data_IF_573810907825
#
_entry.id   IF_573810907825
#
_cell.length_a   1.000
_cell.length_b   1.000
_cell.length_c   1.000
_cell.angle_alpha   90.00
_cell.angle_beta   90.00
_cell.angle_gamma   90.00
#
_symmetry.space_group_name_H-M   'P 1'
#
loop_
_entity.id
_entity.type
_entity.pdbx_description
1 polymer ?
#
# COMPACT_ATOMS: atom_id res chain seq x y z
N UNK A 1 22.67 -14.17 15.22
CA UNK A 1 21.16 -14.40 15.54
C UNK A 1 19.77 -14.12 14.28
N UNK A 2 19.91 -12.99 14.33
CA UNK A 2 18.56 -12.94 13.46
C UNK A 2 18.49 -12.87 12.19
N UNK A 3 19.66 -12.84 11.25
CA UNK A 3 19.72 -12.93 9.86
C UNK A 3 19.70 -14.43 9.78
N UNK A 4 20.20 -15.89 10.45
CA UNK A 4 20.00 -17.54 10.44
C UNK A 4 18.71 -17.44 10.65
N UNK A 5 17.53 -16.90 11.31
CA UNK A 5 16.34 -16.79 11.40
C UNK A 5 15.67 -16.69 10.36
N UNK A 6 15.66 -15.20 9.54
CA UNK A 6 15.29 -14.99 8.71
C UNK A 6 15.72 -16.12 7.36
N UNK A 7 16.99 -16.62 6.88
CA UNK A 7 17.10 -17.05 5.93
C UNK A 7 16.42 -18.37 5.98
N UNK A 8 16.18 -19.41 7.31
CA UNK A 8 14.96 -21.07 7.07
C UNK A 8 13.61 -20.47 7.16
N UNK A 9 12.88 -18.82 7.01
CA UNK A 9 11.80 -18.53 7.11
C UNK A 9 11.74 -18.28 5.67
N UNK A 10 12.91 -17.55 5.26
CA UNK A 10 11.98 -17.18 3.59
C UNK A 10 12.48 -18.61 2.81
N UNK A 11 13.59 -20.12 3.67
CA UNK A 11 13.48 -21.12 3.01
C UNK A 11 12.40 -22.44 2.58
N UNK A 12 11.91 -21.82 3.88
CA UNK A 12 10.70 -22.59 4.04
C UNK A 12 9.45 -21.92 3.74
N UNK A 13 8.96 -20.93 3.55
CA UNK A 13 8.24 -19.97 2.29
C UNK A 13 8.25 -20.26 1.26
N UNK A 14 9.54 -20.60 0.43
CA UNK A 14 9.72 -21.48 -0.57
C UNK A 14 9.44 -22.36 -1.11
N UNK A 15 9.48 -23.60 -0.05
CA UNK A 15 9.30 -24.56 -0.14
C UNK A 15 7.63 -25.07 -0.21
N UNK A 16 7.60 -24.21 0.76
CA UNK A 16 5.77 -23.91 0.66
C UNK A 16 4.90 -23.56 -0.73
N UNK A 17 5.78 -22.67 -0.98
CA UNK A 17 5.17 -22.07 -2.25
C UNK A 17 5.18 -23.23 -3.85
N UNK A 18 6.91 -23.62 -4.08
CA UNK A 18 6.56 -24.82 -4.61
C UNK A 18 6.20 -25.84 -4.25
N UNK A 19 6.03 -26.64 -3.08
CA UNK A 19 5.07 -27.83 -3.14
C UNK A 19 3.57 -27.40 -3.29
N UNK A 20 2.79 -26.45 -2.81
CA UNK A 20 1.41 -25.79 -3.35
C UNK A 20 1.48 -25.85 -4.62
N UNK A 21 2.52 -25.62 -5.62
CA UNK A 21 2.27 -25.31 -6.77
C UNK A 21 2.48 -26.38 -8.15
N UNK A 22 3.26 -27.46 -7.26
CA UNK A 22 3.25 -29.00 -7.87
C UNK A 22 2.15 -29.66 -7.48
N UNK A 23 1.49 -29.64 -6.38
CA UNK A 23 0.49 -30.15 -5.27
C UNK A 23 -0.36 -30.01 -6.31
N UNK A 24 -1.05 -28.43 -6.81
CA UNK A 24 -1.73 -27.95 -7.73
C UNK A 24 -1.55 -28.23 -9.66
N UNK A 25 -0.26 -28.66 -9.96
CA UNK A 25 0.50 -29.06 -11.21
C UNK A 25 0.26 -27.87 -12.17
N UNK A 26 0.70 -27.09 -11.36
CA UNK A 26 0.84 -25.56 -11.62
C UNK A 26 2.21 -25.83 -12.76
N UNK A 27 2.31 -25.52 -14.22
CA UNK A 27 3.59 -25.44 -14.45
C UNK A 27 4.45 -24.32 -14.12
N UNK A 28 5.47 -23.63 -13.24
CA UNK A 28 6.18 -23.04 -12.72
C UNK A 28 7.82 -23.00 -13.42
N UNK A 29 8.28 -21.77 -13.11
CA UNK A 29 10.19 -21.98 -13.42
C UNK A 29 10.18 -21.14 -12.27
N UNK A 30 11.64 -22.03 -11.50
CA UNK A 30 12.20 -21.39 -10.51
C UNK A 30 13.17 -20.30 -11.01
N UNK A 31 13.20 -19.00 -10.45
CA UNK A 31 14.48 -18.22 -10.75
C UNK A 31 15.41 -17.46 -9.44
N UNK A 32 16.36 -18.39 -9.21
CA UNK A 32 17.42 -18.58 -8.06
C UNK A 32 17.90 -17.05 -8.21
N UNK A 33 17.54 -16.01 -6.96
CA UNK A 33 18.09 -14.49 -7.03
C UNK A 33 19.26 -14.55 -6.22
N UNK A 34 19.62 -15.58 -6.07
CA UNK A 34 21.10 -15.93 -4.70
C UNK A 34 22.18 -15.95 -5.81
N UNK A 35 22.12 -16.52 -6.67
CA UNK A 35 23.14 -17.04 -7.40
C UNK A 35 23.43 -16.10 -8.80
N UNK A 36 21.86 -15.61 -9.29
CA UNK A 36 22.11 -15.01 -10.69
C UNK A 36 21.54 -13.48 -10.51
N UNK A 37 22.27 -12.46 -11.06
CA UNK A 37 22.30 -11.41 -10.49
C UNK A 37 21.12 -10.35 -11.35
N UNK A 38 20.78 -10.55 -12.82
CA UNK A 38 19.87 -10.70 -13.47
C UNK A 38 18.38 -11.17 -13.21
N UNK A 39 17.94 -11.84 -12.60
CA UNK A 39 17.19 -12.56 -11.71
C UNK A 39 16.87 -11.28 -10.72
N UNK A 40 17.60 -11.08 -9.87
CA UNK A 40 17.51 -10.34 -8.46
C UNK A 40 17.49 -9.06 -9.29
N UNK A 41 17.93 -8.65 -9.92
CA UNK A 41 17.53 -7.41 -10.61
C UNK A 41 15.68 -6.86 -11.28
N UNK A 42 15.82 -7.72 -11.91
CA UNK A 42 14.93 -7.58 -12.78
C UNK A 42 13.48 -8.17 -11.58
N UNK A 43 13.60 -8.86 -10.51
CA UNK A 43 12.63 -9.30 -9.21
C UNK A 43 12.04 -7.71 -8.82
N UNK A 44 13.29 -6.74 -8.05
CA UNK A 44 13.47 -5.68 -7.60
C UNK A 44 12.68 -4.58 -8.02
N UNK A 45 12.65 -4.85 -9.78
CA UNK A 45 12.03 -3.57 -10.67
C UNK A 45 10.65 -3.72 -10.68
N UNK A 46 10.39 -5.36 -11.39
CA UNK A 46 9.29 -5.70 -11.07
C UNK A 46 8.00 -5.90 -10.22
N UNK A 47 8.87 -6.13 -8.74
CA UNK A 47 7.85 -5.83 -7.85
C UNK A 47 7.19 -4.23 -7.76
N UNK A 48 5.52 -4.30 -7.38
CA UNK A 48 5.23 -3.13 -7.48
C UNK A 48 5.70 -2.52 -6.01
N UNK A 49 6.18 -1.12 -6.41
CA UNK A 49 6.35 -0.06 -5.35
C UNK A 49 5.53 -0.26 -3.78
N UNK A 50 4.33 -0.33 -4.03
CA UNK A 50 3.20 -0.27 -2.35
C UNK A 50 2.99 -1.51 -1.94
N UNK A 51 4.07 -2.63 -2.27
CA UNK A 51 4.08 -3.99 -1.89
C UNK A 51 5.90 -4.58 -1.70
N UNK A 52 6.58 -2.97 -1.64
CA UNK A 52 8.10 -2.83 -1.66
C UNK A 52 8.18 -2.83 -0.03
N UNK A 53 9.09 -3.44 1.06
CA UNK A 53 8.88 -3.31 2.10
C UNK A 53 8.91 -1.07 2.53
N UNK A 54 8.89 -0.90 3.38
CA UNK A 54 9.17 0.47 3.94
C UNK A 54 10.57 1.17 4.02
N UNK A 55 11.40 0.12 4.83
CA UNK A 55 12.51 0.23 4.82
C UNK A 55 13.45 -0.90 4.33
N UNK A 56 13.56 -1.31 3.15
CA UNK A 56 14.37 -2.31 2.46
C UNK A 56 14.64 -3.29 1.11
N UNK A 57 14.95 -3.71 0.95
CA UNK A 57 14.79 -4.73 -0.43
C UNK A 57 13.42 -6.01 -0.61
N UNK A 58 12.65 -5.82 -1.42
CA UNK A 58 11.90 -7.40 -1.44
C UNK A 58 12.70 -8.51 -0.95
N UNK A 59 12.12 -9.22 -0.53
CA UNK A 59 12.79 -10.61 -0.37
C UNK A 59 11.99 -12.14 -0.57
N UNK A 60 12.24 -12.88 -1.10
CA UNK A 60 11.96 -14.57 -1.90
C UNK A 60 11.20 -15.06 -0.69
N UNK A 61 10.29 -15.48 -1.30
CA UNK A 61 9.50 -15.62 -2.23
C UNK A 61 9.01 -14.67 -2.86
N UNK A 62 8.63 -14.40 -4.03
CA UNK A 62 8.51 -13.22 -5.07
C UNK A 62 7.58 -14.04 -6.49
N UNK A 63 6.50 -14.17 -6.50
CA UNK A 63 5.67 -15.12 -7.26
C UNK A 63 5.33 -13.83 -8.25
N UNK A 64 5.54 -14.44 -9.82
CA UNK A 64 4.61 -13.28 -10.76
C UNK A 64 4.02 -14.62 -11.66
N UNK A 65 3.07 -14.77 -11.87
CA UNK A 65 2.31 -14.96 -13.50
C UNK A 65 2.77 -14.09 -14.68
N UNK A 66 4.00 -14.39 -15.18
CA UNK A 66 4.16 -13.89 -16.31
C UNK A 66 4.79 -12.40 -16.13
N UNK A 67 4.15 -11.43 -16.12
CA UNK A 67 4.64 -10.00 -16.13
C UNK A 67 3.79 -9.47 -14.71
N UNK A 68 2.42 -10.27 -14.43
CA UNK A 68 1.55 -9.73 -13.52
C UNK A 68 2.45 -10.58 -11.87
N UNK A 69 2.16 -9.49 -10.64
CA UNK A 69 2.64 -9.95 -9.66
C UNK A 69 1.33 -10.48 -8.74
N UNK A 70 1.62 -11.49 -8.48
CA UNK A 70 1.03 -11.84 -7.57
C UNK A 70 1.12 -12.11 -6.10
N UNK A 71 2.69 -11.69 -5.28
CA UNK A 71 2.37 -11.18 -4.41
C UNK A 71 4.11 -12.49 -4.01
N UNK A 72 3.87 -12.70 -2.22
CA UNK A 72 5.23 -12.92 -1.71
C UNK A 72 4.42 -14.77 -1.04
N UNK A 73 3.29 -14.77 -0.95
CA UNK A 73 2.78 -15.80 -0.45
C UNK A 73 1.87 -16.99 -1.22
N UNK A 74 2.13 -16.79 -2.44
CA UNK A 74 1.16 -17.61 -3.15
C UNK A 74 -0.39 -17.71 -3.45
N UNK A 75 -0.73 -17.02 -2.81
CA UNK A 75 -2.32 -16.06 -3.30
C UNK A 75 -2.23 -15.17 -3.95
N UNK A 76 -1.59 -15.66 -5.08
CA UNK A 76 -2.16 -15.00 -6.35
C UNK A 76 -4.21 -14.80 -5.93
N UNK A 77 -4.39 -13.70 -6.39
CA UNK A 77 -6.43 -13.59 -6.19
C UNK A 77 -6.80 -13.89 -7.25
N UNK A 78 -6.71 -15.65 -7.20
CA UNK A 78 -7.62 -16.64 -8.37
C UNK A 78 -8.89 -16.52 -7.88
N UNK A 79 -9.83 -15.57 -8.34
CA UNK A 79 -10.74 -15.75 -8.47
C UNK A 79 -11.40 -15.90 -7.03
N UNK A 80 -11.77 -14.00 -6.41
CA UNK A 80 -12.99 -14.02 -6.11
C UNK A 80 -13.35 -12.00 -6.82
N UNK A 81 -13.77 -12.16 -7.77
CA UNK A 81 -14.80 -11.10 -7.72
C UNK A 81 -15.38 -10.82 -6.31
N UNK A 82 -15.52 -10.81 -5.50
CA UNK A 82 -16.03 -10.19 -4.30
C UNK A 82 -15.72 -8.69 -4.39
N UNK A 83 -16.20 -7.72 -4.97
CA UNK A 83 -16.86 -6.66 -4.60
C UNK A 83 -17.27 -6.52 -3.11
N UNK A 84 -15.10 -5.66 -2.81
CA UNK A 84 -15.34 -4.46 -1.50
C UNK A 84 -16.43 -3.59 -2.08
N UNK A 85 -17.36 -3.16 -1.96
CA UNK A 85 -18.14 -1.89 -2.31
C UNK A 85 -17.85 -1.14 -1.56
N UNK A 86 -16.49 -0.13 -1.52
CA UNK A 86 -16.48 0.88 -0.60
C UNK A 86 -18.00 1.65 -0.35
N UNK A 87 -18.58 0.70 0.38
CA UNK A 87 -20.18 1.43 0.90
C UNK A 87 -19.50 2.17 1.78
N UNK A 88 -18.70 3.29 1.81
CA UNK A 88 -18.79 4.47 3.14
C UNK A 88 -19.94 5.30 2.79
N UNK A 89 -21.27 4.62 3.23
CA UNK A 89 -22.11 4.78 3.51
C UNK A 89 -22.33 6.38 3.90
N UNK A 90 -22.31 7.76 2.97
CA UNK A 90 -22.74 8.98 3.80
C UNK A 90 -23.89 8.75 4.45
N UNK A 91 -24.20 8.52 5.79
CA UNK A 91 -24.78 8.71 6.44
C UNK A 91 -24.78 10.16 7.10
N UNK A 92 -25.99 10.93 7.46
CA UNK A 92 -26.27 11.86 6.95
C UNK A 92 -25.99 13.16 7.78
N UNK A 93 -26.37 14.27 7.38
CA UNK A 93 -26.66 15.56 8.27
C UNK A 93 -27.28 15.07 9.61
N UNK A 94 -26.81 15.36 10.74
CA UNK A 94 -27.39 15.65 11.69
C UNK A 94 -27.43 17.06 13.10
N UNK A 95 -28.63 17.30 12.46
CA UNK A 95 -29.24 18.88 12.58
C UNK A 95 -29.18 18.62 14.31
N UNK A 96 -28.62 19.68 15.03
CA UNK A 96 -28.89 19.85 16.53
C UNK A 96 -29.00 21.19 16.95
N UNK A 97 -29.69 21.85 16.58
CA UNK A 97 -29.63 23.36 16.77
C UNK A 97 -29.68 23.85 18.30
N UNK A 98 -29.36 25.48 18.15
CA UNK A 98 -29.61 25.72 19.69
C UNK A 98 -29.41 26.15 20.93
N UNK A 99 -28.20 27.06 21.99
CA UNK A 99 -28.56 28.43 22.06
C UNK A 99 -27.53 28.56 22.81
N UNK A 100 -26.80 29.47 23.56
CA UNK A 100 -27.14 31.20 22.72
C UNK A 100 -26.07 31.94 23.58
N UNK A 101 -25.79 32.63 22.36
CA UNK A 101 -26.03 34.21 22.61
C UNK A 101 -24.64 35.38 23.44
N UNK A 102 -24.47 36.08 22.78
CA UNK A 102 -23.97 37.70 23.23
C UNK A 102 -23.55 38.64 21.67
N UNK A 103 -24.27 39.12 21.63
CA UNK A 103 -24.40 40.68 20.89
C UNK A 103 -23.34 41.07 20.38
N UNK A 104 -23.38 41.64 19.02
CA UNK A 104 -24.27 42.83 18.50
C UNK A 104 -22.83 44.00 18.70
N UNK A 105 -22.36 44.21 17.14
CA UNK A 105 -22.29 45.77 16.85
C UNK A 105 -21.79 46.12 15.82
N UNK A 106 -22.32 46.81 14.71
CA UNK A 106 -21.74 47.24 13.18
C UNK A 106 -21.03 48.38 13.68
N UNK A 107 -20.41 48.97 12.33
CA UNK A 107 -20.01 50.13 11.71
C UNK A 107 -18.23 50.12 11.64
N UNK A 108 -18.00 50.88 10.76
CA UNK A 108 -17.64 51.34 9.61
C UNK A 108 -17.31 52.62 9.88
N UNK A 109 -16.68 53.64 9.07
CA UNK A 109 -15.52 54.76 8.95
C UNK A 109 -14.77 55.11 9.86
N UNK A 110 -13.07 54.70 9.49
CA UNK A 110 -12.58 55.78 10.06
C UNK A 110 -12.34 56.92 8.97
N UNK A 111 -12.79 57.98 8.84
CA UNK A 111 -12.15 58.82 8.29
C UNK A 111 -10.73 58.89 8.24
N UNK A 112 -9.97 59.80 7.12
CA UNK A 112 -9.16 60.19 6.56
C UNK A 112 -9.08 61.50 7.09
N UNK A 113 -7.96 62.37 7.52
CA UNK A 113 -7.63 63.76 7.56
C UNK A 113 -6.26 63.43 6.21
N UNK A 114 -6.59 64.44 5.32
CA UNK A 114 -5.88 65.67 4.16
C UNK A 114 -4.85 65.56 5.18
N UNK A 115 -3.81 65.79 4.05
CA UNK A 115 -2.45 67.02 4.16
C UNK A 115 -2.70 67.85 4.55
N UNK A 116 -1.72 68.30 5.33
CA UNK A 116 -1.23 69.76 5.01
C UNK A 116 0.06 70.51 5.81
N UNK A 117 0.84 70.55 4.41
CA UNK A 117 2.02 71.68 4.57
C UNK A 117 3.27 71.42 4.85
N UNK A 118 4.42 71.59 3.80
CA UNK A 118 5.54 72.32 3.64
C UNK A 118 5.20 72.52 2.05
#
# INVERSE_FOLDING_TARGET
>A
MKAEKVTIRIKKKQQEVVGFLEANKIDFKEMDIACDEDNRKWMRENVPGEKKPQNGIPLPPQIFNEEQYCGETGKCSATEENEIQAEDEATPEGEGEAQAEATEAQGQDEEQPATEVQ
#
